data_IF_037503200043
#
_entry.id   IF_037503200043
#
_cell.length_a   1.000
_cell.length_b   1.000
_cell.length_c   1.000
_cell.angle_alpha   90.00
_cell.angle_beta   90.00
_cell.angle_gamma   90.00
#
_symmetry.space_group_name_H-M   'P 1'
#
loop_
_entity.id
_entity.type
_entity.pdbx_description
1 polymer ?
#
# COMPACT_ATOMS: atom_id res chain seq x y z
N UNK A 1 19.75 -29.12 18.29
CA UNK A 1 20.28 -30.53 18.33
C UNK A 1 19.81 -30.95 17.19
N UNK A 2 20.97 -31.46 16.12
CA UNK A 2 20.34 -32.46 14.99
C UNK A 2 20.17 -33.01 14.78
N UNK A 3 19.05 -34.05 13.75
CA UNK A 3 18.95 -34.87 13.47
C UNK A 3 19.61 -36.07 13.85
N UNK A 4 20.98 -35.96 12.76
CA UNK A 4 21.73 -37.02 13.93
C UNK A 4 21.83 -37.21 15.41
N UNK A 5 22.06 -35.99 15.85
CA UNK A 5 22.02 -36.28 17.15
C UNK A 5 21.08 -36.68 18.38
N UNK A 6 19.72 -35.79 17.43
CA UNK A 6 18.95 -36.42 18.41
C UNK A 6 17.99 -38.21 18.23
N UNK A 7 18.69 -38.62 17.34
CA UNK A 7 18.04 -39.70 16.60
C UNK A 7 19.36 -41.70 16.75
N UNK A 8 20.35 -40.49 17.51
CA UNK A 8 21.82 -41.15 17.98
C UNK A 8 21.31 -42.00 19.06
N UNK A 9 21.28 -43.36 18.71
CA UNK A 9 20.82 -44.79 20.37
C UNK A 9 21.90 -45.68 19.85
N UNK A 10 22.79 -45.88 20.75
CA UNK A 10 24.37 -46.55 20.55
C UNK A 10 24.09 -47.76 22.27
N UNK A 11 24.42 -49.00 21.60
CA UNK A 11 23.89 -50.29 22.35
C UNK A 11 25.33 -51.07 22.46
N UNK A 12 25.78 -51.10 23.45
CA UNK A 12 26.63 -52.31 23.56
C UNK A 12 26.71 -54.10 24.22
N UNK A 13 27.09 -54.67 23.77
CA UNK A 13 26.95 -56.01 24.40
C UNK A 13 27.68 -56.17 25.96
N UNK A 14 28.39 -55.20 26.65
CA UNK A 14 29.64 -55.28 27.41
C UNK A 14 30.57 -56.23 26.94
N UNK A 15 30.74 -57.14 26.14
CA UNK A 15 31.84 -57.80 26.35
C UNK A 15 33.04 -57.24 24.77
N UNK A 16 32.46 -57.16 23.61
CA UNK A 16 32.96 -56.44 22.38
C UNK A 16 32.60 -55.98 21.53
N UNK A 17 31.46 -55.73 21.21
CA UNK A 17 30.56 -54.79 20.68
C UNK A 17 29.93 -53.64 21.46
N UNK A 18 29.93 -52.64 20.15
CA UNK A 18 28.53 -51.70 20.56
C UNK A 18 27.99 -50.95 19.05
N UNK A 19 26.90 -50.64 19.32
CA UNK A 19 25.77 -50.80 17.66
C UNK A 19 25.19 -49.32 17.72
N UNK A 20 25.68 -48.27 17.19
CA UNK A 20 24.76 -47.34 17.14
C UNK A 20 23.65 -46.90 15.99
N UNK A 21 22.52 -46.67 16.16
CA UNK A 21 22.04 -46.33 14.94
C UNK A 21 21.69 -44.61 14.94
N UNK A 22 21.27 -44.46 13.95
CA UNK A 22 20.93 -43.28 13.81
C UNK A 22 20.27 -42.24 12.22
N UNK A 23 19.73 -41.09 12.18
CA UNK A 23 18.87 -40.97 11.17
C UNK A 23 19.60 -39.05 10.45
N UNK A 24 19.37 -39.02 9.10
CA UNK A 24 19.20 -37.83 8.17
C UNK A 24 18.76 -37.84 7.23
N UNK A 25 18.39 -36.54 7.09
CA UNK A 25 17.49 -36.05 5.82
C UNK A 25 17.89 -36.35 4.78
N UNK A 26 17.33 -37.34 3.37
CA UNK A 26 18.10 -37.57 2.34
C UNK A 26 18.18 -36.39 1.50
N UNK A 27 17.35 -35.50 1.64
CA UNK A 27 18.22 -34.10 1.37
C UNK A 27 19.47 -33.44 1.94
N UNK A 28 19.74 -33.86 2.49
CA UNK A 28 20.75 -32.90 3.74
C UNK A 28 22.14 -34.23 3.08
N UNK A 29 21.72 -35.20 3.14
CA UNK A 29 22.84 -36.66 3.21
C UNK A 29 23.17 -36.46 1.39
N UNK A 30 22.58 -36.17 0.16
CA UNK A 30 23.10 -35.58 -1.00
C UNK A 30 24.05 -34.62 -0.75
N UNK A 31 24.15 -33.13 0.21
CA UNK A 31 24.70 -32.32 -0.33
C UNK A 31 26.00 -32.41 0.65
N UNK A 32 25.62 -32.85 1.83
CA UNK A 32 26.74 -32.89 3.07
C UNK A 32 26.96 -34.72 3.81
N UNK A 33 27.30 -35.04 3.37
CA UNK A 33 27.70 -36.75 4.64
C UNK A 33 27.93 -36.13 5.81
N UNK A 34 27.18 -36.70 6.79
CA UNK A 34 27.59 -37.29 8.33
C UNK A 34 28.64 -38.37 9.04
N UNK A 35 29.58 -38.10 9.67
CA UNK A 35 30.34 -39.10 9.62
C UNK A 35 30.01 -39.06 11.58
N UNK A 36 30.16 -40.62 11.83
CA UNK A 36 30.10 -40.74 13.68
C UNK A 36 31.41 -40.67 14.20
N UNK A 37 32.01 -40.28 14.94
CA UNK A 37 32.80 -40.32 16.01
C UNK A 37 32.68 -40.50 17.17
N UNK A 38 33.08 -41.73 17.83
CA UNK A 38 33.10 -41.96 19.20
C UNK A 38 34.86 -41.75 19.49
N UNK A 39 34.30 -40.91 21.09
CA UNK A 39 35.38 -40.76 21.50
C UNK A 39 35.62 -41.47 23.25
N UNK A 40 35.94 -42.57 23.78
CA UNK A 40 35.81 -42.76 25.06
C UNK A 40 36.82 -41.54 25.72
N UNK A 41 36.82 -41.62 27.31
CA UNK A 41 37.17 -41.24 28.46
C UNK A 41 38.92 -41.27 28.73
N UNK A 42 39.14 -42.38 28.06
CA UNK A 42 40.58 -42.69 28.79
C UNK A 42 41.88 -42.39 27.40
N UNK A 43 41.73 -43.02 26.50
CA UNK A 43 42.74 -42.42 25.29
C UNK A 43 42.00 -41.26 24.12
N UNK A 44 41.01 -40.88 24.68
CA UNK A 44 40.93 -39.03 23.64
C UNK A 44 40.86 -39.16 22.76
N UNK A 45 41.30 -40.33 21.64
CA UNK A 45 41.37 -40.31 20.30
C UNK A 45 39.73 -40.24 19.50
N UNK A 46 39.71 -39.42 18.33
CA UNK A 46 38.35 -39.58 17.92
C UNK A 46 38.51 -40.87 17.00
N UNK A 47 37.83 -42.14 17.45
CA UNK A 47 37.67 -43.23 16.53
C UNK A 47 36.49 -42.87 15.44
N UNK A 48 36.57 -43.24 14.38
CA UNK A 48 35.23 -43.06 12.95
C UNK A 48 34.92 -44.22 12.90
N UNK A 49 33.85 -44.07 13.31
CA UNK A 49 33.11 -45.61 13.04
C UNK A 49 32.15 -45.61 11.67
N UNK A 50 32.50 -46.50 10.99
CA UNK A 50 32.06 -47.38 10.30
C UNK A 50 30.34 -47.96 10.17
N UNK A 51 29.88 -46.31 9.39
CA UNK A 51 28.16 -47.20 9.23
C UNK A 51 27.81 -47.31 7.88
N UNK A 52 26.89 -48.51 7.98
CA UNK A 52 26.27 -49.05 6.53
C UNK A 52 24.75 -48.13 6.59
N UNK A 53 24.26 -47.97 5.44
CA UNK A 53 22.95 -47.42 5.25
C UNK A 53 22.38 -48.95 5.35
N UNK A 54 21.06 -48.81 5.85
CA UNK A 54 19.90 -50.04 6.27
C UNK A 54 19.01 -49.99 4.95
N UNK A 55 19.28 -50.88 4.07
CA UNK A 55 17.80 -50.76 2.84
C UNK A 55 16.94 -51.85 3.28
N UNK A 56 15.65 -50.63 3.76
CA UNK A 56 14.67 -51.45 3.63
C UNK A 56 14.06 -52.94 4.04
N UNK A 57 14.51 -53.67 4.59
CA UNK A 57 13.64 -54.91 4.82
C UNK A 57 13.58 -55.30 6.45
N UNK A 58 13.47 -54.11 7.82
CA UNK A 58 13.13 -54.79 8.87
C UNK A 58 12.27 -53.46 9.68
N UNK A 59 12.14 -52.20 8.91
CA UNK A 59 11.39 -51.49 9.85
C UNK A 59 10.47 -50.80 9.03
N UNK A 60 8.90 -51.01 9.56
CA UNK A 60 7.49 -50.59 9.09
C UNK A 60 7.70 -49.33 10.43
N UNK A 61 8.37 -47.98 9.47
CA UNK A 61 7.80 -46.91 10.41
C UNK A 61 8.37 -45.56 10.07
N UNK A 62 9.72 -45.33 9.06
CA UNK A 62 10.26 -44.43 8.85
C UNK A 62 9.40 -43.71 7.40
N UNK A 63 9.78 -42.67 7.25
CA UNK A 63 9.20 -42.09 6.12
C UNK A 63 10.40 -41.77 5.22
N UNK A 64 9.61 -42.02 4.19
CA UNK A 64 10.73 -41.99 3.18
C UNK A 64 12.17 -40.62 2.47
N UNK A 65 12.00 -39.99 3.60
CA UNK A 65 12.54 -39.05 3.65
C UNK A 65 14.25 -38.83 4.78
N UNK A 66 13.79 -39.89 5.16
CA UNK A 66 15.54 -40.33 6.27
C UNK A 66 16.23 -41.05 6.14
N UNK A 67 17.06 -41.19 5.96
CA UNK A 67 18.66 -42.05 5.69
C UNK A 67 18.75 -42.79 7.38
N UNK A 68 18.83 -44.45 7.30
CA UNK A 68 18.60 -44.96 8.42
C UNK A 68 20.16 -45.30 8.21
N UNK A 69 20.96 -44.92 9.61
CA UNK A 69 22.38 -45.41 9.89
C UNK A 69 22.33 -46.44 10.77
N UNK A 70 23.23 -47.94 10.63
CA UNK A 70 24.16 -48.64 11.26
C UNK A 70 25.57 -48.61 11.12
N UNK A 71 25.98 -48.29 12.64
CA UNK A 71 27.47 -48.41 12.84
C UNK A 71 27.40 -49.42 13.81
N UNK A 72 28.81 -49.98 13.50
CA UNK A 72 29.23 -51.61 14.32
C UNK A 72 30.57 -51.56 14.64
N UNK A 73 31.11 -50.87 16.08
CA UNK A 73 32.23 -50.89 16.49
C UNK A 73 33.10 -51.70 17.35
N UNK A 74 34.01 -52.53 17.43
CA UNK A 74 34.50 -53.39 18.25
C UNK A 74 35.05 -53.14 19.48
N UNK A 75 35.23 -53.05 20.55
CA UNK A 75 35.40 -52.39 21.44
C UNK A 75 36.47 -53.68 22.67
N UNK A 76 37.69 -53.40 23.20
CA UNK A 76 38.11 -54.27 24.14
C UNK A 76 37.66 -53.51 25.44
N UNK A 77 37.10 -52.21 26.20
CA UNK A 77 37.46 -51.72 27.31
C UNK A 77 35.81 -51.42 28.03
N UNK A 78 35.34 -52.60 28.21
CA UNK A 78 33.58 -52.14 29.20
C UNK A 78 34.49 -51.86 30.76
N UNK A 79 33.84 -51.16 31.26
CA UNK A 79 34.17 -50.77 32.56
C UNK A 79 33.26 -49.46 33.16
N UNK A 80 32.24 -49.83 34.64
CA UNK A 80 32.32 -48.59 35.66
C UNK A 80 32.58 -47.52 35.40
N UNK A 81 32.26 -46.81 35.03
CA UNK A 81 33.02 -45.30 34.96
C UNK A 81 33.62 -44.74 33.57
N UNK A 82 33.48 -45.87 32.51
CA UNK A 82 33.96 -45.56 31.31
C UNK A 82 32.91 -44.66 30.29
N UNK A 83 33.00 -43.70 29.46
CA UNK A 83 32.30 -43.42 28.98
C UNK A 83 32.29 -42.89 27.45
N UNK A 84 31.32 -43.32 26.63
CA UNK A 84 31.25 -42.69 25.22
C UNK A 84 30.67 -41.70 24.42
N UNK A 85 32.06 -40.60 24.35
CA UNK A 85 31.11 -39.46 23.94
C UNK A 85 31.23 -39.51 22.24
N UNK A 86 30.10 -39.35 21.65
CA UNK A 86 29.75 -39.58 20.15
C UNK A 86 29.45 -38.16 19.29
N UNK A 87 29.91 -37.73 18.11
CA UNK A 87 30.17 -36.59 17.72
C UNK A 87 29.60 -36.79 16.32
N UNK A 88 28.91 -36.06 15.47
CA UNK A 88 28.82 -35.77 13.95
C UNK A 88 29.83 -34.92 13.45
N UNK A 89 30.48 -34.87 12.24
CA UNK A 89 31.31 -34.45 11.62
C UNK A 89 30.95 -34.46 10.36
N UNK A 90 30.70 -32.95 9.26
CA UNK A 90 30.80 -33.54 8.27
C UNK A 90 31.27 -33.80 7.49
N UNK A 91 31.33 -34.40 6.17
CA UNK A 91 32.97 -35.47 5.52
C UNK A 91 32.92 -33.97 4.26
N UNK A 92 32.91 -32.92 4.29
CA UNK A 92 33.37 -31.64 3.77
C UNK A 92 33.67 -30.59 4.70
N UNK A 93 34.99 -29.81 4.28
CA UNK A 93 34.71 -28.78 5.22
C UNK A 93 33.92 -27.21 5.03
N UNK A 94 33.08 -26.90 5.64
CA UNK A 94 32.12 -25.78 5.63
C UNK A 94 32.53 -25.01 6.41
N UNK A 95 33.54 -23.97 6.15
CA UNK A 95 34.00 -22.74 6.61
C UNK A 95 33.66 -21.80 5.77
N UNK A 96 33.70 -20.75 6.39
CA UNK A 96 33.68 -19.24 5.64
C UNK A 96 34.23 -18.32 7.00
N UNK A 97 35.22 -17.75 6.03
CA UNK A 97 36.53 -16.67 6.33
C UNK A 97 36.44 -15.49 5.76
N UNK A 98 36.63 -14.00 6.43
CA UNK A 98 36.61 -13.14 6.23
C UNK A 98 37.24 -11.59 7.26
N UNK A 99 38.46 -11.45 6.40
CA UNK A 99 39.28 -10.19 6.80
C UNK A 99 38.39 -8.83 6.71
N UNK A 100 38.09 -8.56 7.92
CA UNK A 100 36.75 -7.25 7.97
C UNK A 100 37.71 -5.98 8.36
N UNK A 101 38.08 -5.31 7.40
CA UNK A 101 38.51 -3.63 7.67
C UNK A 101 37.81 -2.60 7.79
N UNK A 102 37.40 -2.45 9.61
CA UNK A 102 36.57 -1.52 10.18
C UNK A 102 36.26 -0.72 9.32
N UNK A 103 37.23 0.07 8.93
CA UNK A 103 37.42 1.42 8.64
C UNK A 103 36.38 1.64 7.37
N UNK A 104 36.23 0.68 7.04
CA UNK A 104 35.69 0.38 5.14
C UNK A 104 34.48 -0.23 5.40
N UNK A 105 34.16 -0.78 6.61
CA UNK A 105 32.63 -1.79 6.46
C UNK A 105 32.09 -1.06 7.72
N UNK A 106 32.11 0.52 8.12
CA UNK A 106 31.55 1.11 9.14
C UNK A 106 30.03 0.90 8.52
N UNK A 107 29.10 0.59 9.60
CA UNK A 107 27.54 0.91 9.52
C UNK A 107 27.29 1.12 10.75
N UNK A 108 26.98 2.69 10.61
CA UNK A 108 26.04 3.50 11.50
C UNK A 108 24.98 3.22 12.15
N UNK A 109 24.43 3.41 13.43
CA UNK A 109 23.36 3.26 14.76
C UNK A 109 22.29 4.21 13.17
N UNK A 110 21.15 3.97 13.34
CA UNK A 110 19.98 4.95 12.57
C UNK A 110 19.83 6.08 13.39
N UNK A 111 19.78 7.39 12.84
CA UNK A 111 19.29 8.98 13.76
C UNK A 111 18.34 8.75 14.59
N UNK A 112 18.37 9.35 15.42
CA UNK A 112 17.76 9.35 16.56
C UNK A 112 16.64 10.54 16.71
N UNK A 113 16.01 10.75 17.56
CA UNK A 113 14.87 12.18 17.95
C UNK A 113 14.56 12.70 16.84
N UNK A 114 14.18 12.30 15.73
CA UNK A 114 13.48 12.80 14.47
C UNK A 114 12.26 13.32 14.75
N UNK A 115 12.47 14.50 15.04
CA UNK A 115 11.00 15.60 14.99
C UNK A 115 10.91 16.80 13.96
N UNK A 116 9.75 17.10 13.52
CA UNK A 116 9.29 18.40 12.89
C UNK A 116 8.65 19.82 13.63
N UNK A 117 9.11 20.94 12.89
CA UNK A 117 9.03 22.11 13.19
C UNK A 117 8.29 22.75 12.32
N UNK A 118 6.81 23.47 12.44
CA UNK A 118 6.43 24.29 11.65
C UNK A 118 7.44 26.00 12.01
N UNK A 119 7.78 26.32 10.85
CA UNK A 119 8.22 27.79 10.61
C UNK A 119 7.22 28.50 10.62
N UNK A 120 7.63 30.12 11.26
CA UNK A 120 7.02 31.21 11.02
C UNK A 120 6.82 31.82 9.40
N UNK A 121 8.05 31.03 8.67
CA UNK A 121 7.24 30.98 6.98
C UNK A 121 6.64 30.11 6.43
N UNK A 122 6.01 28.88 7.04
CA UNK A 122 5.16 28.12 6.61
C UNK A 122 5.84 26.77 6.23
N UNK A 123 7.24 26.87 6.24
CA UNK A 123 8.22 25.98 5.95
C UNK A 123 8.16 24.80 7.12
N UNK A 124 8.67 23.73 6.50
CA UNK A 124 8.67 22.32 7.93
C UNK A 124 10.52 22.54 8.04
N UNK A 125 10.80 22.29 9.47
CA UNK A 125 12.35 22.16 9.85
C UNK A 125 12.26 20.26 10.47
N UNK A 126 12.62 19.89 9.33
CA UNK A 126 12.97 18.44 10.35
C UNK A 126 14.26 18.55 11.29
N UNK A 127 14.47 17.90 12.09
CA UNK A 127 15.65 17.97 12.95
C UNK A 127 15.66 16.43 13.80
N UNK A 128 16.67 15.87 13.62
CA UNK A 128 17.70 14.40 14.31
C UNK A 128 18.63 14.71 15.08
N UNK A 129 19.05 13.31 15.91
CA UNK A 129 20.12 13.48 16.26
C UNK A 129 21.25 12.19 15.87
N UNK A 130 22.29 12.83 15.46
CA UNK A 130 23.37 11.17 15.53
C UNK A 130 23.24 10.34 16.65
N UNK A 131 23.02 9.07 16.85
CA UNK A 131 23.02 8.27 17.18
C UNK A 131 24.10 8.22 17.96
N UNK A 132 24.28 8.35 19.81
CA UNK A 132 24.96 7.70 20.53
C UNK A 132 26.09 6.66 19.73
N UNK A 133 27.37 6.97 20.28
CA UNK A 133 28.40 5.89 20.13
C UNK A 133 29.03 6.39 18.17
N UNK A 134 28.25 7.54 17.98
CA UNK A 134 28.40 7.78 16.10
C UNK A 134 28.91 9.46 16.25
N UNK A 135 29.50 9.66 17.54
CA UNK A 135 29.80 11.42 17.98
C UNK A 135 31.28 11.41 17.16
N UNK A 136 32.10 10.39 17.27
CA UNK A 136 33.27 10.33 16.56
C UNK A 136 33.45 10.38 15.58
N UNK A 137 31.94 10.83 14.48
CA UNK A 137 32.19 10.85 13.03
C UNK A 137 31.54 11.47 12.77
N UNK A 138 30.74 12.57 13.66
CA UNK A 138 29.61 13.23 13.53
C UNK A 138 30.10 14.43 12.50
N UNK A 139 31.26 15.18 11.84
CA UNK A 139 31.20 15.66 10.66
C UNK A 139 31.34 14.90 9.24
N UNK A 140 31.51 13.66 9.60
CA UNK A 140 31.35 12.82 8.60
C UNK A 140 30.73 11.85 8.14
N UNK A 141 29.34 12.36 8.46
CA UNK A 141 28.13 11.55 8.29
C UNK A 141 27.54 11.76 6.86
N UNK A 142 27.03 11.84 5.96
CA UNK A 142 25.69 11.79 5.06
C UNK A 142 24.74 11.44 5.64
N UNK A 143 23.66 12.31 5.24
CA UNK A 143 22.21 11.46 5.93
C UNK A 143 21.18 12.11 4.27
N UNK A 144 20.49 10.47 4.45
CA UNK A 144 19.10 10.86 3.10
C UNK A 144 17.64 10.94 4.10
N UNK A 145 17.23 12.09 3.94
CA UNK A 145 15.95 12.24 4.28
C UNK A 145 15.14 12.25 3.20
N UNK A 146 14.19 11.02 3.52
CA UNK A 146 13.04 10.54 2.58
C UNK A 146 11.83 11.05 3.15
N UNK A 147 10.86 11.47 2.11
CA UNK A 147 9.55 12.31 2.90
C UNK A 147 8.42 11.61 1.54
N UNK A 148 6.99 11.50 1.80
CA UNK A 148 5.94 10.96 1.59
C UNK A 148 4.98 11.59 2.07
N UNK A 149 3.61 11.34 1.08
CA UNK A 149 2.58 11.52 1.46
C UNK A 149 1.91 10.22 1.86
N UNK A 150 1.26 10.51 3.91
CA UNK A 150 0.79 8.67 4.22
C UNK A 150 0.62 7.94 3.70
N UNK A 151 -0.18 8.26 2.63
CA UNK A 151 -0.83 7.27 1.38
C UNK A 151 0.16 6.56 0.22
N UNK A 152 1.45 7.41 0.33
CA UNK A 152 1.93 7.20 -0.76
C UNK A 152 2.95 5.81 -0.35
N UNK A 153 3.39 5.26 -1.66
CA UNK A 153 4.44 4.26 -1.35
C UNK A 153 6.08 4.42 -1.42
N UNK A 154 6.90 4.35 -0.06
CA UNK A 154 8.26 4.57 0.09
C UNK A 154 9.30 5.17 -1.69
N UNK A 155 8.55 3.80 -2.34
CA UNK A 155 9.22 3.86 -3.67
C UNK A 155 9.24 5.32 -4.85
N UNK A 156 7.81 6.03 -4.60
CA UNK A 156 8.08 7.18 -4.69
C UNK A 156 8.03 7.98 -3.95
N UNK A 157 8.63 7.90 -2.66
CA UNK A 157 9.15 8.90 -1.67
C UNK A 157 10.04 9.87 -2.49
N UNK A 158 10.45 11.23 -1.83
CA UNK A 158 11.35 12.20 -2.13
C UNK A 158 12.38 11.71 -1.58
N UNK A 159 13.72 12.04 -1.80
CA UNK A 159 15.09 11.70 -1.30
C UNK A 159 15.75 12.36 -1.22
N UNK A 160 16.10 13.61 -0.18
CA UNK A 160 17.61 14.68 0.28
C UNK A 160 18.26 14.17 0.45
N UNK A 161 19.29 13.95 -0.18
CA UNK A 161 20.96 14.18 0.75
C UNK A 161 21.67 14.97 1.14
N UNK A 162 21.91 14.75 1.95
CA UNK A 162 22.31 16.08 3.43
C UNK A 162 24.07 15.55 3.79
N UNK A 163 24.79 16.75 3.82
CA UNK A 163 25.94 16.37 4.22
C UNK A 163 26.66 17.18 5.11
N UNK A 164 26.89 16.41 6.65
CA UNK A 164 27.29 17.23 7.44
C UNK A 164 26.31 18.32 8.40
N UNK A 165 24.84 17.71 8.39
CA UNK A 165 23.87 18.61 8.76
C UNK A 165 23.02 17.83 9.36
N UNK A 166 22.09 18.09 10.93
CA UNK A 166 21.25 17.42 11.58
C UNK A 166 20.07 17.53 11.26
N UNK A 167 19.73 18.65 10.10
CA UNK A 167 18.93 19.64 10.00
C UNK A 167 18.08 19.73 8.48
N UNK A 168 16.98 19.23 8.48
CA UNK A 168 16.60 19.75 6.54
C UNK A 168 15.62 20.51 6.79
N UNK A 169 15.40 21.60 5.95
CA UNK A 169 13.96 22.39 5.50
C UNK A 169 13.39 21.68 4.43
N UNK A 170 12.49 21.77 4.30
CA UNK A 170 11.52 21.18 3.70
C UNK A 170 9.95 22.69 3.55
N UNK A 171 10.14 23.42 2.02
CA UNK A 171 9.60 24.27 1.86
C UNK A 171 7.85 24.00 1.68
N UNK A 172 7.32 24.84 2.03
CA UNK A 172 5.71 24.62 2.01
C UNK A 172 5.20 24.12 0.64
N UNK A 173 6.13 24.93 -0.17
CA UNK A 173 5.93 24.96 -2.03
C UNK A 173 5.91 23.36 -2.82
N UNK A 174 6.60 22.82 -2.12
CA UNK A 174 6.89 21.10 -2.83
C UNK A 174 6.00 20.26 -1.72
N UNK A 175 5.20 20.65 -1.17
CA UNK A 175 3.64 20.22 -0.10
C UNK A 175 2.34 20.44 -0.49
N UNK A 176 1.73 19.51 -0.73
CA UNK A 176 0.20 19.41 -1.00
C UNK A 176 0.09 20.27 0.36
N UNK A 177 -0.37 21.15 0.01
CA UNK A 177 -1.58 21.64 1.36
C UNK A 177 -2.37 20.86 2.25
N UNK A 178 -3.02 20.66 3.01
CA UNK A 178 -4.29 19.95 3.82
C UNK A 178 -3.88 18.17 4.02
N UNK A 179 -2.48 18.00 4.03
CA UNK A 179 -2.16 16.33 3.67
C UNK A 179 -1.41 15.81 4.99
N UNK A 180 -1.68 14.53 5.10
CA UNK A 180 -0.34 14.35 6.01
C UNK A 180 0.92 13.33 5.36
N UNK A 181 2.01 13.87 5.85
CA UNK A 181 3.49 13.40 5.12
C UNK A 181 4.05 12.72 6.43
N UNK A 182 4.78 11.82 5.99
CA UNK A 182 5.44 10.96 7.10
C UNK A 182 7.01 10.91 6.32
N UNK A 183 8.06 10.86 7.30
CA UNK A 183 9.52 11.41 6.55
C UNK A 183 10.11 10.33 7.68
N UNK A 184 11.94 9.77 7.46
CA UNK A 184 12.83 9.11 7.92
C UNK A 184 13.48 9.63 7.33
N UNK A 185 14.79 9.18 7.99
CA UNK A 185 15.78 9.65 8.06
C UNK A 185 17.24 8.56 8.10
N UNK A 186 18.17 8.23 7.41
CA UNK A 186 19.06 7.39 7.39
C UNK A 186 20.56 7.97 7.72
N UNK A 187 21.56 7.30 7.60
CA UNK A 187 23.09 7.87 7.92
C UNK A 187 23.80 7.30 7.23
N UNK A 188 24.91 7.37 6.51
CA UNK A 188 25.98 7.09 6.00
C UNK A 188 27.86 7.48 6.18
N UNK A 189 28.86 6.74 6.43
CA UNK A 189 29.76 7.21 6.60
C UNK A 189 29.96 8.66 4.85
N UNK A 190 30.46 9.97 5.42
CA UNK A 190 30.33 10.73 4.19
C UNK A 190 31.68 10.40 3.10
N UNK A 191 31.49 10.49 1.65
CA UNK A 191 32.66 10.42 0.64
C UNK A 191 33.97 10.71 1.37
N UNK A 192 34.10 11.81 2.04
CA UNK A 192 35.33 12.78 1.84
C UNK A 192 35.68 12.23 3.52
N UNK A 193 34.92 11.43 4.42
CA UNK A 193 35.48 10.83 5.54
C UNK A 193 36.59 10.18 6.13
N UNK A 194 37.53 9.20 5.08
CA UNK A 194 38.20 8.42 4.90
C UNK A 194 37.47 6.92 5.39
N UNK A 195 36.29 6.88 6.01
CA UNK A 195 35.46 5.59 6.10
C UNK A 195 34.55 5.99 5.07
N UNK A 196 34.12 4.34 5.19
CA UNK A 196 33.26 3.79 3.77
C UNK A 196 32.48 2.44 4.70
N UNK A 197 31.19 2.64 4.25
CA UNK A 197 30.25 1.45 4.75
C UNK A 197 28.65 1.72 3.92
N UNK A 198 27.88 0.82 3.96
CA UNK A 198 26.42 0.73 4.08
C UNK A 198 25.79 2.11 4.84
N UNK A 199 24.84 2.73 4.19
CA UNK A 199 23.64 3.59 5.21
C UNK A 199 23.17 2.46 6.31
N UNK A 200 22.89 2.94 7.52
CA UNK A 200 22.20 2.83 8.19
C UNK A 200 20.75 2.44 8.54
N UNK A 201 20.22 1.55 9.02
CA UNK A 201 18.87 1.37 8.99
C UNK A 201 18.20 2.58 9.13
N UNK A 202 16.67 2.69 8.83
CA UNK A 202 15.94 3.71 8.90
C UNK A 202 15.88 4.19 10.25
N UNK A 203 15.61 5.39 10.82
CA UNK A 203 14.97 6.14 11.87
C UNK A 203 13.67 5.58 12.06
N UNK A 204 13.20 6.03 13.71
CA UNK A 204 11.47 6.15 13.44
C UNK A 204 11.02 6.92 12.65
N UNK A 205 9.99 6.43 12.10
CA UNK A 205 9.11 7.79 11.41
C UNK A 205 8.75 8.62 11.82
N UNK A 206 8.39 9.91 11.31
CA UNK A 206 7.66 10.87 12.01
C UNK A 206 7.10 11.70 11.19
N UNK A 207 5.41 11.93 11.50
CA UNK A 207 4.16 12.08 10.90
C UNK A 207 4.02 13.87 11.57
N UNK A 208 3.40 14.49 10.73
CA UNK A 208 3.21 15.59 10.13
C UNK A 208 2.18 15.98 9.39
N UNK A 209 1.00 16.96 9.60
CA UNK A 209 0.34 17.72 8.58
C UNK A 209 0.41 19.42 8.09
N UNK A 210 0.18 19.14 6.54
CA UNK A 210 0.48 20.86 6.15
C UNK A 210 -0.63 21.19 6.54
N UNK A 211 -0.39 22.64 6.72
CA UNK A 211 -1.91 23.83 7.17
C UNK A 211 -2.78 23.19 5.75
N UNK A 212 -4.43 23.20 6.18
CA UNK A 212 -5.29 23.45 5.77
C UNK A 212 -5.36 24.22 4.48
N UNK A 213 -5.44 23.80 3.13
CA UNK A 213 -5.48 24.70 1.89
C UNK A 213 -6.79 24.88 1.63
N UNK A 214 -6.77 25.96 0.73
CA UNK A 214 -8.35 26.51 0.00
C UNK A 214 -8.82 25.39 -0.95
N UNK A 215 -10.19 25.24 -1.23
CA UNK A 215 -11.23 24.63 -2.42
C UNK A 215 -10.67 24.54 -3.36
N UNK A 216 -9.63 24.71 -3.62
CA UNK A 216 -8.84 24.79 -5.13
C UNK A 216 -8.16 23.73 -5.38
N UNK A 217 -8.56 22.70 -6.62
CA UNK A 217 -7.66 22.09 -7.19
C UNK A 217 -6.85 21.82 -7.09
N UNK A 218 -5.49 20.66 -6.72
CA UNK A 218 -4.27 20.87 -6.21
C UNK A 218 -3.64 19.74 -7.28
N UNK A 219 -2.26 19.81 -6.92
CA UNK A 219 -1.33 18.99 -7.49
C UNK A 219 -1.32 18.42 -8.87
N UNK A 220 -1.86 19.78 -9.82
CA UNK A 220 -1.96 19.31 -11.20
C UNK A 220 -0.70 18.62 -11.62
N UNK A 221 -0.49 17.46 -12.56
CA UNK A 221 0.85 17.18 -13.26
C UNK A 221 0.17 16.14 -14.20
N UNK A 222 1.26 17.20 -15.35
CA UNK A 222 1.39 16.31 -16.54
C UNK A 222 1.99 16.07 -17.01
N UNK A 223 2.07 14.21 -17.79
CA UNK A 223 3.57 13.62 -18.23
C UNK A 223 2.81 13.22 -19.68
N UNK A 224 4.08 13.79 -20.27
CA UNK A 224 3.53 13.30 -21.73
C UNK A 224 4.60 11.88 -21.98
N UNK A 225 4.35 10.49 -22.64
CA UNK A 225 4.54 9.48 -23.04
C UNK A 225 6.19 9.56 -23.96
N UNK A 226 5.91 10.41 -24.70
CA UNK A 226 7.32 10.66 -25.43
C UNK A 226 6.79 10.06 -27.09
N UNK A 227 5.24 10.05 -27.18
CA UNK A 227 4.77 9.72 -28.35
C UNK A 227 3.55 9.98 -29.06
N UNK A 228 2.46 10.35 -28.13
CA UNK A 228 1.28 10.90 -28.58
C UNK A 228 0.18 11.02 -26.99
N UNK A 229 0.21 10.89 -26.20
CA UNK A 229 -0.56 10.94 -24.82
C UNK A 229 -0.13 12.09 -23.76
N UNK A 230 -0.66 12.89 -23.92
CA UNK A 230 -0.23 13.63 -22.32
C UNK A 230 -1.22 13.39 -21.38
N UNK A 231 -0.86 12.30 -19.54
CA UNK A 231 -1.60 12.51 -18.87
C UNK A 231 -1.60 13.15 -17.76
N UNK A 232 -2.83 13.64 -17.56
CA UNK A 232 -2.89 14.70 -16.92
C UNK A 232 -3.63 14.32 -15.32
N UNK A 233 -2.79 14.46 -14.19
CA UNK A 233 -3.71 14.32 -12.88
C UNK A 233 -3.66 15.46 -12.00
N UNK A 234 -4.84 15.63 -11.26
CA UNK A 234 -5.29 16.50 -9.88
C UNK A 234 -6.43 15.86 -9.05
N UNK A 235 -6.23 16.44 -7.69
CA UNK A 235 -6.72 16.19 -6.69
C UNK A 235 -7.34 17.21 -6.20
N UNK A 236 -8.92 16.67 -5.71
CA UNK A 236 -9.72 17.15 -4.97
C UNK A 236 -10.30 16.91 -3.67
N UNK A 237 -11.09 17.77 -2.97
CA UNK A 237 -11.39 17.39 -2.18
C UNK A 237 -12.70 16.70 -2.12
N UNK A 238 -13.29 15.47 -1.34
CA UNK A 238 -14.12 14.35 -1.57
C UNK A 238 -15.31 14.93 -1.09
N UNK A 239 -15.36 16.00 -0.17
CA UNK A 239 -16.10 16.83 0.11
C UNK A 239 -17.11 17.32 -0.95
N UNK A 240 -16.25 17.77 -1.71
CA UNK A 240 -17.05 18.56 -2.91
C UNK A 240 -17.46 18.51 -4.22
N UNK A 241 -16.81 17.08 -4.25
CA UNK A 241 -17.19 16.39 -5.81
C UNK A 241 -18.59 15.54 -6.03
N UNK A 242 -19.08 16.08 -4.90
CA UNK A 242 -20.71 15.63 -4.64
C UNK A 242 -21.45 16.84 -5.32
N UNK A 243 -20.81 17.93 -5.70
CA UNK A 243 -21.56 19.07 -5.87
C UNK A 243 -21.02 19.95 -6.83
N UNK A 244 -19.84 19.70 -7.16
CA UNK A 244 -18.92 20.28 -8.02
C UNK A 244 -18.10 19.34 -8.88
N UNK A 245 -18.91 19.31 -10.23
CA UNK A 245 -17.93 18.62 -11.22
C UNK A 245 -16.62 19.39 -11.71
N UNK A 246 -15.30 18.94 -12.00
CA UNK A 246 -13.96 19.61 -12.16
C UNK A 246 -13.98 18.68 -13.72
N UNK A 247 -13.64 20.00 -14.91
CA UNK A 247 -13.22 19.53 -15.85
C UNK A 247 -12.14 19.76 -16.68
N UNK A 248 -10.73 19.06 -16.99
CA UNK A 248 -9.38 19.59 -17.47
C UNK A 248 -9.72 20.33 -18.42
N UNK A 249 -9.01 21.28 -19.25
CA UNK A 249 -9.20 22.35 -20.31
C UNK A 249 -7.69 22.69 -20.84
N UNK A 250 -7.58 22.36 -21.92
CA UNK A 250 -6.52 22.17 -22.57
C UNK A 250 -6.24 23.35 -24.00
N UNK A 251 -5.01 23.47 -24.04
CA UNK A 251 -5.07 24.21 -25.46
C UNK A 251 -3.26 23.91 -26.31
N UNK A 252 -3.61 23.42 -27.34
CA UNK A 252 -2.08 22.72 -27.88
C UNK A 252 -1.30 23.87 -27.97
N UNK A 253 -1.81 25.04 -28.49
CA UNK A 253 -0.77 26.46 -28.60
C UNK A 253 -1.15 27.40 -28.49
N UNK A 254 -0.95 28.40 -28.21
CA UNK A 254 -1.63 30.13 -27.72
C UNK A 254 -2.82 30.10 -28.25
N UNK A 255 -2.73 29.93 -29.68
CA UNK A 255 -3.68 30.52 -30.61
C UNK A 255 -4.87 29.40 -30.95
N UNK A 256 -4.61 28.31 -30.36
CA UNK A 256 -6.04 27.16 -30.66
C UNK A 256 -6.96 27.33 -29.91
N UNK A 257 -8.13 27.15 -30.03
CA UNK A 257 -9.40 27.18 -28.93
C UNK A 257 -8.57 26.19 -28.09
N UNK A 258 -9.91 26.51 -27.05
CA UNK A 258 -9.93 25.20 -25.94
C UNK A 258 -10.46 24.32 -25.64
N UNK A 259 -9.92 23.30 -25.37
CA UNK A 259 -10.74 21.97 -25.32
C UNK A 259 -10.94 21.54 -24.34
N UNK A 260 -12.00 20.61 -23.85
CA UNK A 260 -12.09 19.66 -22.80
C UNK A 260 -11.61 18.35 -22.59
N UNK A 261 -10.78 17.77 -21.90
CA UNK A 261 -10.77 16.71 -22.09
C UNK A 261 -11.49 15.33 -21.56
N UNK A 262 -11.56 14.49 -22.33
CA UNK A 262 -12.53 13.64 -21.76
C UNK A 262 -12.38 12.22 -22.36
N UNK A 263 -12.58 10.99 -21.39
CA UNK A 263 -12.88 11.18 -20.44
C UNK A 263 -13.07 11.18 -18.71
N UNK A 264 -13.19 11.79 -17.81
CA UNK A 264 -12.16 12.00 -16.81
C UNK A 264 -12.46 10.57 -15.70
N UNK A 265 -11.03 9.91 -15.35
CA UNK A 265 -11.48 8.55 -14.58
C UNK A 265 -10.84 9.41 -13.29
N UNK A 266 -11.68 8.66 -12.46
CA UNK A 266 -11.10 9.08 -10.71
C UNK A 266 -11.05 8.04 -10.00
N UNK A 267 -10.34 8.10 -9.26
CA UNK A 267 -9.39 7.08 -7.96
C UNK A 267 -9.65 8.09 -6.52
N UNK A 268 -10.52 7.00 -6.03
CA UNK A 268 -10.69 7.01 -4.45
C UNK A 268 -9.57 6.73 -3.88
N UNK A 269 -8.87 6.57 -3.00
CA UNK A 269 -8.37 6.46 -1.82
C UNK A 269 -8.72 6.05 -0.76
N UNK A 270 -8.67 4.99 0.04
CA UNK A 270 -9.38 5.08 1.34
C UNK A 270 -8.59 5.47 3.02
N UNK A 271 -9.19 6.08 3.21
CA UNK A 271 -8.77 7.23 4.56
C UNK A 271 -8.17 8.54 3.83
N UNK A 272 -8.45 9.14 2.80
CA UNK A 272 -8.01 10.33 2.61
C UNK A 272 -9.44 10.65 2.30
N UNK A 273 -9.22 12.54 2.42
CA UNK A 273 -9.84 13.69 2.28
C UNK A 273 -10.06 13.90 0.72
N UNK A 274 -9.27 13.70 -0.08
CA UNK A 274 -9.33 13.84 -1.66
C UNK A 274 -9.40 12.45 -2.20
N UNK A 275 -9.85 12.86 -3.48
CA UNK A 275 -9.76 12.10 -4.79
C UNK A 275 -9.04 12.50 -5.54
N UNK A 276 -8.62 11.38 -6.36
CA UNK A 276 -7.47 11.85 -7.49
C UNK A 276 -8.20 11.73 -8.69
N UNK A 277 -8.27 12.85 -9.56
CA UNK A 277 -9.07 12.94 -11.20
C UNK A 277 -7.65 12.90 -11.85
N UNK A 278 -8.40 12.42 -13.08
CA UNK A 278 -6.92 12.28 -14.66
C UNK A 278 -7.83 11.98 -15.69
N UNK A 279 -6.93 12.57 -16.60
CA UNK A 279 -7.83 12.59 -18.25
C UNK A 279 -6.37 12.44 -19.08
N UNK A 280 -6.26 11.47 -20.02
CA UNK A 280 -5.66 11.74 -21.25
C UNK A 280 -5.92 13.02 -22.32
N UNK A 281 -4.80 13.86 -22.82
CA UNK A 281 -5.27 14.47 -23.48
C UNK A 281 -4.57 13.93 -25.10
N UNK A 282 -4.88 13.71 -26.77
CA UNK A 282 -3.77 12.79 -27.37
C UNK A 282 -3.34 14.27 -27.80
N UNK A 283 -2.08 13.95 -28.59
CA UNK A 283 -1.15 14.41 -29.07
C UNK A 283 -0.99 14.22 -30.54
N UNK A 284 -1.02 15.12 -31.49
CA UNK A 284 -0.88 14.17 -33.08
C UNK A 284 0.59 14.84 -33.30
N UNK A 285 1.13 16.33 -32.98
CA UNK A 285 2.31 17.09 -33.42
C UNK A 285 3.17 17.73 -32.42
N UNK A 286 4.18 16.37 -31.79
CA UNK A 286 4.98 17.29 -30.85
C UNK A 286 5.74 17.52 -31.35
N UNK A 287 6.47 19.04 -31.47
CA UNK A 287 7.58 19.40 -31.80
C UNK A 287 8.43 19.88 -30.41
N UNK A 288 9.62 20.11 -30.37
CA UNK A 288 10.47 20.47 -29.36
C UNK A 288 9.53 21.90 -28.64
N UNK A 289 9.41 22.65 -29.48
CA UNK A 289 8.76 23.95 -28.89
C UNK A 289 6.85 23.52 -28.62
N UNK A 290 6.66 22.65 -28.76
CA UNK A 290 5.04 22.34 -28.14
C UNK A 290 4.90 22.58 -26.90
N UNK A 291 4.11 23.38 -26.46
CA UNK A 291 3.72 23.65 -24.96
C UNK A 291 2.60 23.83 -24.93
N UNK A 292 1.69 22.55 -24.48
CA UNK A 292 0.38 22.78 -24.29
C UNK A 292 0.37 23.87 -22.64
N UNK A 293 -1.06 24.56 -22.76
CA UNK A 293 -1.61 24.95 -21.76
C UNK A 293 -2.54 24.05 -20.82
N UNK A 294 -2.24 23.66 -19.83
CA UNK A 294 -3.64 23.18 -18.95
C UNK A 294 -4.07 23.41 -18.10
N UNK A 295 -5.80 23.72 -17.91
CA UNK A 295 -5.93 24.52 -16.74
C UNK A 295 -7.42 23.21 -15.94
N UNK A 296 -7.54 23.18 -14.57
CA UNK A 296 -8.02 22.23 -14.01
C UNK A 296 -9.48 23.52 -13.49
N UNK A 297 -10.89 23.73 -14.18
CA UNK A 297 -11.91 24.57 -13.07
C UNK A 297 -12.86 23.40 -12.99
N UNK A 298 -13.67 24.52 -12.22
CA UNK A 298 -15.28 23.58 -12.18
C UNK A 298 -16.29 23.93 -13.75
N UNK A 299 -16.89 22.62 -13.85
CA UNK A 299 -17.55 22.69 -14.97
C UNK A 299 -19.06 23.02 -14.62
N UNK A 300 -19.95 23.84 -15.73
CA UNK A 300 -20.91 24.16 -15.87
C UNK A 300 -21.88 22.83 -16.32
N UNK A 301 -22.12 22.80 -15.80
CA UNK A 301 -23.85 21.21 -15.94
C UNK A 301 -24.68 22.39 -16.31
N UNK A 302 -25.86 22.03 -17.28
CA UNK A 302 -26.60 22.55 -17.31
C UNK A 302 -27.61 21.46 -18.01
N UNK A 303 -28.97 21.44 -17.40
CA UNK A 303 -30.10 21.00 -17.82
C UNK A 303 -31.00 21.97 -18.32
N UNK A 304 -31.37 21.31 -19.65
CA UNK A 304 -32.05 21.70 -20.28
C UNK A 304 -33.73 20.92 -19.61
N UNK A 305 -34.62 22.09 -19.41
CA UNK A 305 -35.74 21.35 -18.77
C UNK A 305 -36.85 22.94 -19.53
N UNK A 306 -37.57 22.04 -20.51
CA UNK A 306 -38.27 21.95 -21.40
C UNK A 306 -40.04 22.64 -20.63
N UNK A 307 -40.25 23.91 -20.77
CA UNK A 307 -41.27 24.79 -19.63
C UNK A 307 -42.11 23.88 -20.00
N UNK A 308 -42.63 23.88 -21.56
CA UNK A 308 -43.99 23.41 -22.09
C UNK A 308 -43.88 21.92 -21.57
N UNK A 309 -43.48 21.27 -21.36
CA UNK A 309 -43.55 19.72 -20.88
C UNK A 309 -43.33 19.42 -19.31
N UNK A 310 -42.74 20.23 -18.58
CA UNK A 310 -42.90 20.51 -17.26
C UNK A 310 -44.19 21.26 -16.60
N UNK A 311 -45.27 21.51 -16.80
CA UNK A 311 -46.55 22.19 -16.69
C UNK A 311 -46.85 21.31 -15.20
N UNK A 312 -46.78 22.14 -14.49
CA UNK A 312 -48.12 21.78 -12.99
C UNK A 312 -49.27 22.81 -12.75
N UNK A 313 -50.02 22.53 -13.04
CA UNK A 313 -50.97 23.11 -12.59
C UNK A 313 -51.40 23.32 -11.49
N UNK A 314 -52.08 24.45 -10.83
CA UNK A 314 -52.57 24.26 -9.67
C UNK A 314 -53.90 23.52 -9.61
N UNK A 315 -54.32 22.77 -8.27
CA UNK A 315 -55.61 22.47 -8.25
C UNK A 315 -56.81 23.00 -8.60
N UNK A 316 -57.85 22.34 -9.11
CA UNK A 316 -59.16 23.88 -9.38
C UNK A 316 -59.99 23.68 -7.90
N UNK A 317 -59.98 25.60 -8.25
CA UNK A 317 -60.70 25.94 -7.22
C UNK A 317 -61.97 25.58 -6.85
N UNK A 318 -62.49 26.20 -5.29
CA UNK A 318 -64.17 25.73 -5.50
C UNK A 318 -65.25 24.60 -6.20
N UNK A 319 -64.17 23.41 -5.78
CA UNK A 319 -65.45 22.47 -5.93
C UNK A 319 -66.46 22.21 -4.81
N UNK A 320 -66.93 22.02 -5.79
CA UNK A 320 -68.91 22.01 -5.43
C UNK A 320 -69.52 21.15 -5.93
N UNK A 321 -70.36 20.63 -5.05
CA UNK A 321 -71.70 19.79 -5.74
C UNK A 321 -73.03 19.87 -5.78
N UNK A 322 -73.86 20.36 -6.67
CA UNK A 322 -74.81 21.52 -6.90
C UNK A 322 -75.97 19.84 -7.17
N UNK A 323 -77.55 20.05 -7.11
CA UNK A 323 -78.64 18.91 -7.39
C UNK A 323 -79.24 19.78 -8.62
N UNK A 324 -79.45 19.19 -9.84
CA UNK A 324 -80.33 19.58 -10.80
C UNK A 324 -81.82 19.71 -10.35
N UNK A 325 -82.42 20.18 -11.41
CA UNK A 325 -84.13 20.30 -11.16
C UNK A 325 -84.17 19.49 -11.59
N UNK A 326 -83.86 18.20 -12.23
CA UNK A 326 -83.89 16.47 -12.89
C UNK A 326 -83.16 15.69 -11.84
N UNK A 327 -82.79 15.89 -10.47
CA UNK A 327 -82.29 15.10 -9.69
C UNK A 327 -81.13 14.70 -9.84
N UNK A 328 -80.09 15.32 -10.85
CA UNK A 328 -78.89 14.32 -10.95
C UNK A 328 -78.00 15.55 -9.96
N UNK A 329 -76.45 14.59 -9.67
CA UNK A 329 -76.07 15.30 -8.96
C UNK A 329 -74.83 15.77 -10.31
N UNK A 330 -74.29 17.04 -9.80
CA UNK A 330 -73.15 18.22 -10.77
C UNK A 330 -72.47 18.37 -9.88
N UNK A 331 -71.26 18.44 -10.60
CA UNK A 331 -69.55 18.51 -9.65
C UNK A 331 -69.17 19.82 -10.64
N UNK A 332 -69.42 21.01 -9.89
CA UNK A 332 -68.70 22.11 -10.40
C UNK A 332 -67.19 22.30 -9.49
N UNK A 333 -66.23 23.33 -10.39
CA UNK A 333 -65.12 23.86 -10.12
C UNK A 333 -64.63 24.70 -11.18
N UNK A 334 -63.71 25.55 -10.44
CA UNK A 334 -63.31 26.58 -11.53
C UNK A 334 -61.96 26.06 -12.14
N UNK A 335 -62.01 26.54 -13.06
CA UNK A 335 -60.53 26.12 -13.64
C UNK A 335 -59.19 26.71 -13.75
N UNK A 336 -58.51 26.13 -13.41
CA UNK A 336 -56.92 27.51 -13.68
C UNK A 336 -56.96 28.40 -14.67
N UNK A 337 -56.40 29.67 -14.55
CA UNK A 337 -56.57 30.32 -15.25
C UNK A 337 -55.27 30.89 -16.14
N UNK A 338 -55.22 30.16 -17.41
CA UNK A 338 -53.79 30.29 -17.91
C UNK A 338 -53.79 31.87 -18.67
N UNK A 339 -52.49 32.50 -18.85
CA UNK A 339 -52.11 34.05 -19.68
C UNK A 339 -52.69 33.11 -21.03
N UNK A 340 -52.23 32.36 -21.35
CA UNK A 340 -52.65 31.41 -22.89
C UNK A 340 -53.53 30.95 -22.88
N UNK A 341 -54.69 31.03 -23.79
CA UNK A 341 -56.06 30.98 -23.52
C UNK A 341 -55.91 29.43 -24.60
N UNK A 342 -54.91 29.21 -25.20
CA UNK A 342 -54.80 28.32 -26.23
C UNK A 342 -54.73 26.67 -25.29
N UNK A 343 -53.96 26.71 -24.14
CA UNK A 343 -53.67 25.57 -23.75
C UNK A 343 -55.20 24.87 -22.92
N UNK A 344 -55.25 23.64 -23.47
CA UNK A 344 -56.00 23.06 -22.63
C UNK A 344 -55.95 21.96 -21.77
N UNK A 345 -57.19 21.94 -20.63
CA UNK A 345 -57.02 21.75 -19.43
C UNK A 345 -57.77 20.51 -19.50
N UNK A 346 -57.33 19.15 -18.68
CA UNK A 346 -58.05 17.88 -18.89
C UNK A 346 -57.99 17.32 -16.93
N UNK A 347 -59.33 17.18 -16.53
CA UNK A 347 -59.57 16.47 -16.06
C UNK A 347 -60.16 15.33 -15.57
N UNK A 348 -58.89 15.16 -14.33
CA UNK A 348 -59.65 13.65 -13.55
C UNK A 348 -60.59 13.95 -12.13
N UNK A 349 -62.01 13.18 -12.40
CA UNK A 349 -62.64 13.35 -11.39
C UNK A 349 -62.79 11.66 -10.19
N UNK A 350 -62.47 11.89 -9.34
CA UNK A 350 -62.63 10.71 -8.53
C UNK A 350 -63.83 11.07 -7.41
N UNK A 351 -64.53 10.40 -6.96
CA UNK A 351 -65.92 9.99 -6.17
C UNK A 351 -65.71 8.85 -5.65
N UNK A 352 -66.41 9.01 -3.85
CA UNK A 352 -66.97 7.88 -3.70
C UNK A 352 -67.95 7.97 -2.47
N UNK A 353 -68.39 6.72 -1.80
CA UNK A 353 -69.58 6.37 -1.07
C UNK A 353 -68.54 6.54 0.22
N UNK A 354 -68.72 7.96 1.10
CA UNK A 354 -68.63 7.59 2.64
C UNK A 354 -68.91 6.25 3.55
N UNK A 355 -67.26 5.44 3.87
CA UNK A 355 -67.33 4.41 4.72
C UNK A 355 -67.35 3.14 3.82
N UNK A 356 -67.15 3.32 2.54
CA UNK A 356 -67.13 2.51 1.55
C UNK A 356 -65.65 2.48 1.04
N UNK A 357 -64.31 1.76 1.39
CA UNK A 357 -63.01 2.03 0.08
C UNK A 357 -63.22 0.74 -1.15
N UNK A 358 -64.59 1.29 -2.08
CA UNK A 358 -64.81 0.41 -3.56
C UNK A 358 -64.61 1.72 -4.72
N UNK A 359 -63.29 1.76 -5.59
CA UNK A 359 -63.43 3.16 -6.13
C UNK A 359 -64.61 2.78 -7.40
N UNK A 360 -65.72 3.72 -7.39
CA UNK A 360 -66.63 3.64 -8.37
C UNK A 360 -66.52 4.72 -9.33
N UNK A 361 -65.99 4.25 -10.38
CA UNK A 361 -65.58 4.92 -11.68
C UNK A 361 -64.82 5.90 -11.99
N UNK A 362 -63.50 6.08 -13.07
CA UNK A 362 -63.33 7.05 -13.28
C UNK A 362 -63.75 7.78 -14.76
N UNK A 363 -63.72 8.64 -14.32
CA UNK A 363 -64.84 9.30 -15.77
C UNK A 363 -63.69 10.89 -15.73
N UNK A 364 -63.24 10.97 -17.60
CA UNK A 364 -62.31 11.83 -17.93
C UNK A 364 -63.06 13.03 -18.51
N UNK A 365 -63.26 13.90 -18.05
CA UNK A 365 -63.88 15.17 -18.21
C UNK A 365 -63.09 15.68 -19.21
N UNK A 366 -63.29 15.82 -20.42
CA UNK A 366 -62.67 17.22 -21.33
C UNK A 366 -63.60 18.31 -21.12
N UNK A 367 -62.72 19.32 -20.96
CA UNK A 367 -63.37 21.17 -21.31
C UNK A 367 -63.70 21.14 -23.07
#
# INVERSE_FOLDING_TARGET
ESIPMKTLSCYNDYNSQTTCTWMEHSEAHALVGMILYQRDNIITENKELLCKHQTENDLHEAPDSYVHWVCRNTENNFGIGVYDTYSFKPNKMLQAELNVDLFQNVQTLPPQNLSVSLMTSGDFLLTWKAADGSQGLGNALEYEVTYKREWESWEKAASLLLSNTTRCHLSHKDLVPGSSYVARVRARPGQASGFSGPYSEWSTEVSWETPEGGLQPRNLRCLFNGADRLTCSWEVKKAIITSVVFGLFFRATRASAEEECSPVHEKALTHIPYVVQSCEIPVSNSSRQSRYHVSVRAKMEEKVIEAYKNIKVLPPANVSVTVTESQEYELRWIKHTFQYGFIKQRYQVEYWKNNQYGKVSLRKCRS
#
